data_IF_852224447722
#
_entry.id   IF_852224447722
#
_cell.length_a   1.000
_cell.length_b   1.000
_cell.length_c   1.000
_cell.angle_alpha   90.00
_cell.angle_beta   90.00
_cell.angle_gamma   90.00
#
_symmetry.space_group_name_H-M   'P 1'
#
loop_
_entity.id
_entity.type
_entity.pdbx_description
1 polymer ?
#
# COMPACT_ATOMS: atom_id res chain seq x y z
N UNK A 1 -6.49 19.74 0.84
CA UNK A 1 -7.39 18.78 0.98
C UNK A 1 -8.25 19.16 -0.21
N UNK A 2 -8.07 18.00 -0.83
CA UNK A 2 -9.38 17.82 -2.15
C UNK A 2 -10.68 16.90 -1.46
N UNK A 3 -11.41 17.30 -1.72
CA UNK A 3 -13.08 16.65 -1.19
C UNK A 3 -13.08 15.90 -2.86
N UNK A 4 -13.05 14.87 -3.12
CA UNK A 4 -13.73 14.42 -4.55
C UNK A 4 -14.40 13.40 -3.95
N UNK A 5 -15.36 13.26 -5.08
CA UNK A 5 -16.93 12.32 -5.12
C UNK A 5 -16.07 11.27 -5.68
N UNK A 6 -17.03 10.41 -6.28
CA UNK A 6 -16.28 8.94 -6.79
C UNK A 6 -15.09 8.55 -7.54
N UNK A 7 -14.80 9.90 -8.10
CA UNK A 7 -13.32 10.07 -8.65
C UNK A 7 -11.99 10.83 -8.03
N UNK A 8 -12.08 10.61 -6.69
CA UNK A 8 -10.84 11.51 -5.55
C UNK A 8 -9.77 10.49 -5.49
N UNK A 9 -8.53 11.59 -6.16
CA UNK A 9 -7.05 10.96 -5.98
C UNK A 9 -6.84 12.20 -4.75
N UNK A 10 -5.81 11.46 -4.16
CA UNK A 10 -5.30 12.23 -2.92
C UNK A 10 -3.76 12.91 -3.03
N UNK A 11 -2.57 12.14 -3.11
CA UNK A 11 -1.36 12.38 -4.02
C UNK A 11 -1.51 11.74 -5.27
N UNK A 12 -1.52 12.73 -6.55
CA UNK A 12 -1.27 12.78 -7.51
C UNK A 12 -0.57 12.70 -8.15
N UNK A 13 0.65 11.89 -8.85
CA UNK A 13 1.92 12.43 -9.93
C UNK A 13 0.95 11.98 -11.30
N UNK A 14 0.86 13.24 -11.60
CA UNK A 14 0.23 13.40 -13.20
C UNK A 14 1.70 13.84 -14.12
N UNK A 15 1.58 12.92 -15.13
CA UNK A 15 2.55 13.02 -15.99
C UNK A 15 3.92 13.78 -15.66
N UNK A 16 4.31 13.06 -14.67
CA UNK A 16 5.32 13.48 -13.48
C UNK A 16 6.75 12.85 -13.50
N UNK A 17 7.69 13.20 -13.63
CA UNK A 17 8.92 12.17 -12.95
C UNK A 17 9.85 12.85 -11.84
N UNK A 18 10.80 11.83 -10.80
CA UNK A 18 11.36 12.05 -9.79
C UNK A 18 10.66 12.74 -8.69
N UNK A 19 9.51 12.55 -8.32
CA UNK A 19 8.74 12.66 -7.27
C UNK A 19 8.97 12.30 -6.34
N UNK A 20 8.96 12.62 -4.84
CA UNK A 20 8.82 12.11 -3.53
C UNK A 20 7.43 12.45 -2.62
N UNK A 21 6.38 11.40 -2.58
CA UNK A 21 5.19 11.88 -1.68
C UNK A 21 5.47 10.68 -0.34
N UNK A 22 5.85 11.49 0.84
CA UNK A 22 6.09 10.97 2.15
C UNK A 22 5.74 11.34 3.60
N UNK A 23 5.48 10.39 4.09
CA UNK A 23 4.94 10.50 5.14
C UNK A 23 3.90 11.31 5.64
N UNK A 24 3.00 10.61 4.38
CA UNK A 24 1.63 11.79 4.18
C UNK A 24 0.39 10.83 5.30
N UNK A 25 -0.48 11.95 5.44
CA UNK A 25 -2.06 10.89 6.22
C UNK A 25 -2.93 11.29 5.01
N UNK A 26 -3.88 9.88 4.63
CA UNK A 26 -4.62 9.93 3.37
C UNK A 26 -5.92 9.26 4.11
N UNK A 27 -6.83 10.16 4.73
CA UNK A 27 -8.33 9.47 5.28
C UNK A 27 -9.22 10.11 4.47
N UNK A 28 -10.45 9.17 4.05
CA UNK A 28 -11.59 9.28 3.15
C UNK A 28 -11.08 9.68 2.02
N UNK A 29 -10.17 9.05 1.48
CA UNK A 29 -9.78 9.43 -0.09
C UNK A 29 -9.94 8.07 -1.15
N UNK A 30 -10.25 7.90 -2.32
CA UNK A 30 -10.70 6.75 -3.28
C UNK A 30 -9.76 6.13 -3.46
N UNK A 31 -8.68 6.88 -3.86
CA UNK A 31 -7.31 5.93 -4.04
C UNK A 31 -6.21 7.12 -3.95
N UNK A 32 -6.14 7.52 -2.33
CA UNK A 32 -4.78 8.18 -1.33
C UNK A 32 -3.19 7.96 -2.75
N UNK A 33 -2.97 7.64 -3.42
CA UNK A 33 -1.48 7.02 -3.88
C UNK A 33 -2.06 6.79 -5.60
N UNK A 34 -2.13 7.61 -6.45
CA UNK A 34 -2.17 7.62 -7.75
C UNK A 34 -0.95 7.87 -8.84
N UNK A 35 -0.49 6.85 -9.15
CA UNK A 35 0.68 7.32 -10.65
C UNK A 35 -0.62 7.46 -11.87
N UNK A 36 -1.20 8.68 -12.22
CA UNK A 36 -1.91 8.78 -13.06
C UNK A 36 -1.53 9.47 -14.43
N UNK A 37 -0.92 8.99 -15.28
CA UNK A 37 -0.34 9.91 -16.25
C UNK A 37 1.09 8.75 -16.71
N UNK A 38 1.99 9.26 -17.33
CA UNK A 38 3.02 8.72 -18.00
C UNK A 38 4.18 9.59 -16.86
N UNK A 39 4.28 8.43 -15.65
CA UNK A 39 4.82 8.87 -14.33
C UNK A 39 5.86 7.99 -13.97
N UNK A 40 7.16 8.53 -13.69
CA UNK A 40 8.73 7.84 -14.03
C UNK A 40 9.33 8.13 -12.90
N UNK A 41 9.72 7.06 -12.54
CA UNK A 41 10.57 7.45 -11.01
C UNK A 41 10.19 8.01 -9.99
N UNK A 42 8.85 7.85 -9.62
CA UNK A 42 8.23 8.69 -8.37
C UNK A 42 8.37 7.06 -7.00
N UNK A 43 8.68 8.02 -5.67
CA UNK A 43 8.77 7.33 -4.64
C UNK A 43 7.61 7.73 -3.77
N UNK A 44 6.21 6.56 -3.26
CA UNK A 44 5.50 6.68 -2.92
C UNK A 44 6.18 6.41 -1.14
N UNK A 45 5.96 6.45 -0.40
CA UNK A 45 7.05 6.29 1.13
C UNK A 45 6.20 6.10 2.62
N UNK A 46 6.10 5.30 3.42
CA UNK A 46 5.63 5.95 4.63
C UNK A 46 4.18 6.70 4.37
N UNK A 47 3.52 6.54 4.12
CA UNK A 47 2.19 7.05 4.33
C UNK A 47 1.50 6.18 4.57
N UNK A 48 0.50 6.58 5.32
CA UNK A 48 -0.68 5.94 6.13
C UNK A 48 -2.17 6.43 5.81
N UNK A 49 -2.86 5.13 5.04
CA UNK A 49 -4.24 5.27 4.77
C UNK A 49 -5.12 4.46 5.46
N UNK A 50 -6.34 5.16 5.54
CA UNK A 50 -7.57 4.53 6.00
C UNK A 50 -8.65 4.72 5.47
N UNK A 51 -9.73 4.12 5.75
CA UNK A 51 -11.39 4.85 5.36
C UNK A 51 -11.37 5.07 4.17
N UNK A 52 -10.81 4.03 2.62
CA UNK A 52 -11.08 4.65 1.51
C UNK A 52 -12.53 4.89 1.30
N UNK A 53 -12.55 5.81 0.10
CA UNK A 53 -14.41 6.36 -0.08
C UNK A 53 -14.52 5.61 -1.75
N UNK A 54 -15.16 4.80 -1.43
CA UNK A 54 -16.11 4.20 -2.44
C UNK A 54 -17.30 3.50 -2.54
N UNK A 55 -18.44 4.45 -3.34
CA UNK A 55 -19.73 4.45 -2.98
C UNK A 55 -20.33 3.44 -4.37
N UNK A 56 -19.40 3.37 -5.67
CA UNK A 56 -20.39 2.56 -6.50
C UNK A 56 -20.07 1.26 -6.43
N UNK A 57 -19.58 0.59 -5.70
CA UNK A 57 -19.59 -0.83 -5.42
C UNK A 57 -20.23 -0.77 -3.85
N UNK A 58 -21.13 -1.39 -3.49
CA UNK A 58 -21.37 -1.66 -1.91
C UNK A 58 -20.19 -2.80 -1.08
N UNK A 59 -20.03 -2.31 -0.02
CA UNK A 59 -19.18 -2.95 0.69
C UNK A 59 -17.79 -3.28 0.27
N UNK A 60 -17.29 -2.20 -0.61
CA UNK A 60 -16.11 -2.45 -1.41
C UNK A 60 -15.12 -1.26 -1.28
N UNK A 61 -13.97 -1.13 -0.95
CA UNK A 61 -13.06 -0.06 -1.54
C UNK A 61 -11.86 -0.09 -2.19
N UNK A 62 -11.34 0.85 -3.14
CA UNK A 62 -10.34 0.64 -3.93
C UNK A 62 -8.91 0.46 -3.34
N UNK A 63 -8.06 -0.22 -3.42
CA UNK A 63 -6.78 -0.43 -2.86
C UNK A 63 -6.01 1.11 -2.91
N UNK A 64 -5.25 1.59 -1.82
CA UNK A 64 -4.84 2.89 -1.88
C UNK A 64 -3.96 3.41 -2.73
N UNK A 65 -3.17 2.48 -3.64
CA UNK A 65 -2.20 2.87 -4.06
C UNK A 65 -2.49 2.29 -5.64
N UNK A 66 -2.52 3.03 -6.84
CA UNK A 66 -3.04 2.92 -7.92
C UNK A 66 -1.98 3.78 -9.64
N UNK A 67 -1.86 2.13 -9.50
CA UNK A 67 -1.26 2.48 -11.59
C UNK A 67 -2.30 2.73 -12.40
N UNK A 68 -2.60 3.68 -12.55
CA UNK A 68 -3.67 4.40 -13.43
C UNK A 68 -3.45 5.16 -14.99
N UNK A 69 -2.25 4.90 -14.96
CA UNK A 69 -2.23 5.34 -16.75
C UNK A 69 -1.56 4.58 -17.34
N UNK A 70 -1.17 4.96 -18.79
CA UNK A 70 -0.32 4.02 -19.38
C UNK A 70 1.48 4.57 -19.31
N UNK A 71 2.09 3.81 -19.40
CA UNK A 71 3.45 4.16 -19.21
C UNK A 71 4.18 4.85 -18.10
N UNK A 72 3.52 4.55 -16.58
CA UNK A 72 3.64 4.08 -15.26
C UNK A 72 4.98 3.21 -14.96
N UNK A 73 5.88 3.86 -15.31
CA UNK A 73 7.37 2.86 -14.72
C UNK A 73 8.28 3.17 -13.84
N UNK A 74 8.80 2.18 -12.99
CA UNK A 74 10.24 2.76 -12.17
C UNK A 74 9.39 3.46 -10.98
N UNK A 75 8.24 3.12 -10.49
CA UNK A 75 7.71 3.95 -9.50
C UNK A 75 7.92 3.03 -8.04
N UNK A 76 8.35 3.38 -7.23
CA UNK A 76 8.98 2.89 -6.21
C UNK A 76 7.72 3.22 -4.51
N UNK A 77 6.51 2.14 -4.28
CA UNK A 77 6.05 1.64 -3.01
C UNK A 77 6.58 1.84 -2.19
N UNK A 78 7.38 2.17 -0.98
CA UNK A 78 8.19 1.45 0.22
C UNK A 78 7.53 2.04 1.69
N UNK A 79 7.39 1.10 2.44
CA UNK A 79 6.84 1.55 3.56
C UNK A 79 5.42 2.03 3.83
N UNK A 80 4.55 1.74 2.99
CA UNK A 80 3.15 2.43 3.76
C UNK A 80 2.33 1.53 4.25
N UNK A 81 1.36 2.21 5.05
CA UNK A 81 0.33 1.29 5.50
C UNK A 81 -0.91 1.72 5.02
N UNK A 82 -1.61 0.92 4.39
CA UNK A 82 -2.70 0.70 3.75
C UNK A 82 -3.20 -0.13 3.19
N UNK A 83 -4.68 -0.43 2.54
CA UNK A 83 -6.01 -1.69 2.44
C UNK A 83 -4.71 -2.38 1.25
N UNK A 84 -4.20 -1.96 0.01
CA UNK A 84 -3.55 -2.39 -0.63
C UNK A 84 -3.01 -1.35 -2.13
N UNK A 85 -2.16 -2.37 -3.13
CA UNK A 85 -2.07 -1.93 -4.23
C UNK A 85 -2.50 -2.23 -5.49
N UNK A 86 -2.77 -1.71 -6.67
CA UNK A 86 -3.60 -2.25 -7.74
C UNK A 86 -2.74 -1.61 -9.11
N UNK A 87 -2.64 -2.62 -10.12
CA UNK A 87 -2.21 -1.96 -11.26
C UNK A 87 -3.30 -2.10 -12.78
N UNK A 88 -4.08 -1.40 -12.61
CA UNK A 88 -5.41 -1.92 -13.64
C UNK A 88 -5.02 -1.59 -15.18
N UNK A 89 -5.92 -2.18 -15.67
CA UNK A 89 -5.60 -2.48 -16.84
C UNK A 89 -7.07 -1.34 -17.79
N UNK A 90 -8.00 -0.85 -17.00
CA UNK A 90 -8.74 0.37 -17.64
C UNK A 90 -8.57 1.43 -17.78
N UNK A 91 -7.50 2.08 -17.60
CA UNK A 91 -6.91 3.16 -17.89
C UNK A 91 -5.72 2.91 -18.90
N UNK A 92 -4.45 2.36 -18.73
CA UNK A 92 -3.22 1.80 -19.35
C UNK A 92 -2.60 0.63 -18.58
N UNK A 93 -0.84 0.77 -19.19
CA UNK A 93 -0.43 -0.34 -18.20
C UNK A 93 0.95 0.60 -18.07
N UNK A 94 1.00 -0.29 -16.84
CA UNK A 94 2.62 -0.01 -16.26
C UNK A 94 3.68 -1.28 -15.80
N UNK A 95 4.74 -0.84 -15.90
CA UNK A 95 5.88 -1.88 -15.77
C UNK A 95 7.20 -1.44 -14.71
N UNK A 96 8.17 -2.61 -14.75
CA UNK A 96 9.18 -2.04 -13.91
C UNK A 96 8.70 -1.17 -12.42
N UNK A 97 7.51 -1.77 -12.09
CA UNK A 97 7.01 -0.85 -10.85
C UNK A 97 7.84 -1.91 -9.25
N UNK A 98 7.79 -1.09 -8.76
CA UNK A 98 8.98 -2.09 -7.28
C UNK A 98 7.70 -2.00 -5.74
N UNK A 99 7.43 -2.76 -5.22
CA UNK A 99 6.57 -2.43 -3.93
C UNK A 99 7.34 -3.41 -2.75
N UNK A 100 7.82 -2.39 -1.75
CA UNK A 100 8.76 -3.07 -1.40
C UNK A 100 8.94 -2.29 0.54
N UNK A 101 8.83 -3.69 1.06
CA UNK A 101 8.50 -3.25 2.66
C UNK A 101 6.94 -2.40 3.08
N UNK A 102 5.87 -2.70 2.52
CA UNK A 102 4.95 -2.46 2.62
C UNK A 102 3.79 -3.36 3.40
N UNK A 103 3.02 -2.64 4.32
CA UNK A 103 1.90 -3.16 4.87
C UNK A 103 0.55 -3.18 4.16
N UNK A 104 0.08 -4.11 3.51
CA UNK A 104 -1.26 -3.98 3.10
C UNK A 104 -1.91 -4.68 3.35
N UNK A 105 -3.15 -4.59 4.25
CA UNK A 105 -3.93 -5.38 4.88
C UNK A 105 -5.08 -6.08 3.80
N UNK A 106 -5.34 -6.15 3.22
CA UNK A 106 -6.50 -6.46 2.42
C UNK A 106 -7.49 -5.44 2.98
N UNK A 107 -8.46 -6.64 3.32
CA UNK A 107 -10.04 -5.47 3.67
C UNK A 107 -9.51 -4.20 4.77
N UNK A 108 -10.89 -4.20 4.60
CA UNK A 108 -10.90 -2.75 5.80
C UNK A 108 -12.15 -3.17 7.15
N UNK A 109 -12.06 -2.80 7.99
CA UNK A 109 -13.14 -2.79 8.59
C UNK A 109 -14.10 -2.43 8.67
N UNK A 110 -14.58 -1.11 7.70
CA UNK A 110 -15.86 -0.37 7.08
C UNK A 110 -15.59 0.16 6.19
N UNK A 111 -16.73 0.31 5.18
CA UNK A 111 -16.64 1.24 3.85
C UNK A 111 -18.01 2.30 3.97
N UNK A 112 -17.63 3.25 3.09
CA UNK A 112 -18.86 4.15 2.59
C UNK A 112 -19.97 3.01 2.08
N UNK A 113 -20.89 3.79 2.71
CA UNK A 113 -22.19 2.85 2.29
C UNK A 113 -22.55 3.40 0.99
N UNK A 114 -23.20 2.64 -0.03
CA UNK A 114 -23.58 3.21 -1.95
C UNK A 114 -24.49 4.29 -1.42
N UNK A 115 -24.19 5.10 -2.81
CA UNK A 115 -24.32 6.62 -2.69
C UNK A 115 -24.34 7.57 -1.41
N UNK A 116 -23.44 7.23 -0.09
CA UNK A 116 -22.70 7.87 0.41
C UNK A 116 -21.84 9.28 -0.18
N UNK A 117 -21.82 10.07 0.61
CA UNK A 117 -21.22 11.63 0.27
C UNK A 117 -20.82 11.95 0.98
N UNK A 118 -19.33 12.65 1.29
CA UNK A 118 -18.56 13.42 2.27
C UNK A 118 -19.53 14.12 3.18
N UNK A 119 -20.72 14.15 2.79
CA UNK A 119 -21.86 15.11 3.59
C UNK A 119 -22.14 14.22 4.59
N UNK A 120 -22.59 13.22 4.31
CA UNK A 120 -23.76 12.06 5.09
C UNK A 120 -22.91 11.21 5.61
N UNK A 121 -21.51 11.24 5.20
CA UNK A 121 -21.11 10.08 6.20
C UNK A 121 -21.15 8.95 6.45
N UNK A 122 -22.02 8.34 5.47
CA UNK A 122 -22.93 6.87 6.44
C UNK A 122 -22.24 5.99 5.89
N UNK A 123 -21.61 4.94 6.64
CA UNK A 123 -20.84 3.98 6.96
C UNK A 123 -22.06 2.41 6.59
N UNK A 124 -20.91 1.11 6.12
CA UNK A 124 -21.76 -0.40 6.19
C UNK A 124 -20.75 -1.30 5.86
N UNK A 125 -20.56 -2.23 6.39
CA UNK A 125 -19.76 -3.49 6.46
C UNK A 125 -19.08 -3.47 5.70
N UNK A 126 -17.67 -3.44 5.26
CA UNK A 126 -16.70 -3.96 4.24
C UNK A 126 -16.96 -5.79 3.49
N UNK A 127 -17.81 -6.15 2.75
CA UNK A 127 -18.46 -7.39 2.47
C UNK A 127 -17.87 -8.08 1.30
N UNK A 128 -17.15 -6.96 0.60
CA UNK A 128 -15.86 -7.32 -0.19
C UNK A 128 -14.82 -7.18 -0.18
N UNK A 129 -14.08 -8.41 -0.49
CA UNK A 129 -12.22 -8.04 -0.07
C UNK A 129 -11.44 -7.27 -1.16
N UNK A 130 -10.45 -6.47 -0.66
CA UNK A 130 -9.62 -5.96 -1.40
C UNK A 130 -8.24 -7.03 -1.33
N UNK A 131 -7.98 -7.58 -2.77
CA UNK A 131 -6.40 -8.13 -2.66
C UNK A 131 -5.27 -7.19 -2.42
N UNK A 132 -4.63 -7.71 -1.41
CA UNK A 132 -3.41 -6.68 -0.82
C UNK A 132 -2.38 -5.96 -2.69
N UNK A 133 -2.58 -7.43 -3.09
CA UNK A 133 -1.87 -6.94 -4.44
C UNK A 133 -2.07 -7.14 -5.90
N UNK A 134 -2.72 -6.46 -6.68
CA UNK A 134 -3.31 -6.70 -7.95
C UNK A 134 -2.86 -6.30 -9.39
N UNK A 135 -2.24 -7.29 -10.22
CA UNK A 135 -2.14 -6.79 -11.07
C UNK A 135 -2.43 -7.45 -12.72
N UNK A 136 -3.07 -6.44 -13.12
CA UNK A 136 -3.75 -6.85 -14.32
C UNK A 136 -3.20 -6.90 -15.49
N UNK A 137 -3.31 -7.55 -16.69
CA UNK A 137 -3.09 -7.81 -18.09
C UNK A 137 -1.81 -6.71 -18.04
N UNK A 138 -0.87 -6.74 -18.68
CA UNK A 138 0.17 -5.99 -19.72
C UNK A 138 1.25 -4.95 -18.34
N UNK A 139 0.58 -5.23 -16.94
CA UNK A 139 1.36 -4.73 -16.21
C UNK A 139 2.34 -5.98 -15.46
N UNK A 140 3.48 -5.55 -16.20
CA UNK A 140 4.89 -6.68 -16.55
C UNK A 140 6.16 -6.24 -15.64
N UNK A 141 7.30 -7.17 -15.05
CA UNK A 141 8.41 -6.81 -14.68
C UNK A 141 8.05 -6.07 -13.49
N UNK A 142 6.67 -6.05 -12.75
CA UNK A 142 6.59 -5.93 -11.13
C UNK A 142 7.74 -6.48 -10.04
N UNK A 143 8.19 -6.00 -9.07
CA UNK A 143 8.71 -6.65 -7.99
C UNK A 143 8.24 -6.08 -6.83
N UNK A 144 7.54 -7.25 -6.26
CA UNK A 144 6.84 -7.35 -4.80
C UNK A 144 7.65 -8.04 -3.80
N UNK A 145 8.63 -6.89 -2.83
CA UNK A 145 9.62 -7.68 -2.75
C UNK A 145 9.67 -7.33 -0.77
N UNK A 146 9.62 -8.38 0.20
CA UNK A 146 9.43 -8.00 1.46
C UNK A 146 8.49 -7.38 1.99
N UNK A 147 7.16 -7.32 1.61
CA UNK A 147 5.86 -7.00 2.07
C UNK A 147 5.23 -7.50 2.77
N UNK A 148 4.36 -7.29 3.73
CA UNK A 148 3.63 -7.62 4.65
C UNK A 148 2.30 -7.80 4.10
N UNK A 149 1.18 -8.98 4.24
CA UNK A 149 0.15 -9.30 2.93
C UNK A 149 -1.17 -9.74 3.49
N UNK A 150 -2.24 -8.73 3.46
CA UNK A 150 -3.59 -9.70 3.44
C UNK A 150 -3.73 -9.49 5.42
N UNK A 151 -5.09 -10.55 5.23
CA UNK A 151 -5.53 -10.33 6.78
C UNK A 151 -5.89 -12.08 6.79
N UNK A 152 -5.13 -13.07 8.34
CA UNK A 152 -5.57 -14.65 7.98
C UNK A 152 -7.22 -14.42 8.59
N UNK A 153 -7.35 -15.49 8.00
CA UNK A 153 -8.91 -16.13 7.68
C UNK A 153 -9.60 -14.99 6.92
N UNK A 154 -9.11 -14.28 6.15
CA UNK A 154 -10.01 -13.55 4.86
C UNK A 154 -9.06 -13.58 3.78
N UNK A 155 -7.96 -13.90 3.51
CA UNK A 155 -7.07 -13.71 2.47
C UNK A 155 -6.01 -14.71 2.99
N UNK A 156 -7.28 -16.15 2.01
CA UNK A 156 -6.24 -17.82 2.31
C UNK A 156 -5.86 -18.48 1.34
N UNK A 157 -6.09 -17.86 -0.10
CA UNK A 157 -4.88 -18.07 -0.66
C UNK A 157 -3.98 -17.20 -1.84
N UNK A 158 -2.90 -17.38 -1.49
CA UNK A 158 -0.96 -17.06 -1.94
C UNK A 158 -1.66 -16.31 -2.87
N UNK A 159 -1.54 -16.87 -4.36
CA UNK A 159 -1.62 -16.29 -5.52
C UNK A 159 -3.41 -16.52 -6.34
N UNK A 160 -3.27 -15.61 -7.34
CA UNK A 160 -4.25 -15.86 -8.21
C UNK A 160 -4.41 -15.50 -9.77
N UNK A 161 -4.66 -16.31 -10.74
CA UNK A 161 -4.24 -16.14 -12.44
C UNK A 161 -5.33 -15.53 -12.65
N UNK A 162 -6.47 -15.90 -11.68
CA UNK A 162 -7.44 -15.56 -12.46
C UNK A 162 -8.71 -14.76 -12.03
N UNK A 163 -9.34 -13.96 -12.47
CA UNK A 163 -10.46 -13.16 -11.39
C UNK A 163 -11.15 -14.08 -11.00
N UNK A 164 -11.29 -14.15 -9.63
CA UNK A 164 -12.74 -15.20 -9.21
C UNK A 164 -14.58 -14.23 -9.67
N UNK A 165 -15.33 -15.42 -9.63
CA UNK A 165 -16.54 -15.01 -9.76
C UNK A 165 -16.74 -14.67 -8.40
N UNK A 166 -16.91 -13.79 -7.39
CA UNK A 166 -17.04 -14.29 -6.05
C UNK A 166 -16.12 -12.71 -5.26
N UNK A 167 -16.11 -13.08 -3.80
CA UNK A 167 -15.49 -12.32 -3.08
C UNK A 167 -13.62 -13.18 -3.25
N UNK A 168 -12.74 -12.34 -3.31
CA UNK A 168 -11.53 -12.50 -3.80
C UNK A 168 -10.98 -12.94 -2.51
N UNK A 169 -10.28 -13.93 -2.12
CA UNK A 169 -9.46 -14.76 -1.09
C UNK A 169 -7.93 -14.69 -1.73
N UNK A 170 -7.35 -14.53 -2.55
CA UNK A 170 -6.04 -14.12 -2.64
C UNK A 170 -5.21 -12.62 -1.95
N UNK A 171 -3.96 -13.25 -1.69
CA UNK A 171 -3.06 -12.30 -1.27
C UNK A 171 -2.03 -11.08 -2.56
N UNK A 172 -2.18 -12.34 -3.58
CA UNK A 172 -1.39 -11.77 -4.75
C UNK A 172 -2.37 -11.93 -6.03
N UNK A 173 -2.95 -11.51 -6.86
CA UNK A 173 -4.17 -11.56 -7.94
C UNK A 173 -2.85 -10.60 -9.31
N UNK A 174 -3.03 -11.62 -10.15
CA UNK A 174 -2.05 -11.65 -11.23
C UNK A 174 -2.51 -12.29 -12.59
N UNK A 175 -2.20 -11.64 -13.83
CA UNK A 175 -2.95 -11.96 -15.49
C UNK A 175 -3.85 -11.02 -15.33
N UNK A 176 -4.49 -10.40 -14.57
CA UNK A 176 -6.36 -10.30 -14.65
C UNK A 176 -6.42 -9.44 -15.85
N UNK A 177 -7.46 -10.10 -16.90
CA UNK A 177 -8.27 -9.21 -18.04
C UNK A 177 -9.10 -8.80 -17.30
N UNK A 178 -9.63 -7.19 -18.37
CA UNK A 178 -11.00 -6.84 -18.23
C UNK A 178 -11.81 -6.24 -19.10
N UNK A 179 -13.05 -5.95 -19.20
CA UNK A 179 -13.73 -5.61 -20.20
C UNK A 179 -13.43 -5.30 -21.48
N UNK A 180 -12.77 -5.53 -22.47
CA UNK A 180 -12.39 -5.48 -23.69
C UNK A 180 -10.79 -5.99 -23.94
N UNK A 181 -10.11 -6.54 -22.48
CA UNK A 181 -8.40 -6.55 -22.26
C UNK A 181 -8.61 -7.88 -21.51
N UNK A 182 -7.51 -8.66 -22.71
CA UNK A 182 -8.10 -10.42 -22.47
C UNK A 182 -7.00 -10.25 -20.90
N UNK A 183 -6.39 -11.61 -20.39
CA UNK A 183 -5.82 -11.72 -19.61
C UNK A 183 -4.35 -12.02 -20.16
N UNK A 184 -3.54 -11.69 -19.25
CA UNK A 184 -2.07 -11.60 -20.30
C UNK A 184 -1.49 -12.93 -19.43
N UNK A 185 -1.02 -13.58 -19.55
CA UNK A 185 -0.15 -14.57 -18.92
C UNK A 185 1.27 -14.94 -18.04
N UNK A 186 1.67 -13.24 -19.45
CA UNK A 186 3.15 -12.93 -19.22
C UNK A 186 3.26 -12.60 -17.89
N UNK A 187 2.21 -11.74 -16.91
CA UNK A 187 2.19 -10.80 -15.90
C UNK A 187 2.92 -11.75 -14.99
N UNK A 188 2.21 -12.95 -13.92
CA UNK A 188 2.96 -13.93 -13.89
C UNK A 188 4.43 -14.51 -13.68
N UNK A 189 4.72 -14.84 -14.61
CA UNK A 189 6.26 -15.36 -14.54
C UNK A 189 7.28 -13.69 -15.14
N UNK A 190 6.75 -12.80 -15.19
CA UNK A 190 7.69 -11.38 -14.85
C UNK A 190 7.72 -11.20 -13.96
N UNK A 191 6.81 -11.50 -12.59
CA UNK A 191 6.69 -10.87 -11.68
C UNK A 191 7.96 -11.50 -10.80
N UNK A 192 8.39 -10.39 -9.99
CA UNK A 192 9.30 -11.33 -8.78
C UNK A 192 8.74 -10.93 -7.67
N UNK A 193 8.44 -12.08 -7.26
CA UNK A 193 8.44 -11.98 -5.88
C UNK A 193 9.63 -12.32 -4.66
N UNK A 194 9.80 -12.12 -3.57
CA UNK A 194 10.82 -12.18 -3.10
C UNK A 194 10.80 -12.09 -1.66
N UNK A 195 10.45 -13.02 -0.70
CA UNK A 195 10.48 -12.30 0.83
C UNK A 195 9.16 -12.10 1.51
N UNK A 196 7.97 -12.01 0.26
CA UNK A 196 6.32 -11.69 0.84
C UNK A 196 6.37 -12.47 2.62
N UNK A 197 5.77 -12.04 3.10
CA UNK A 197 5.37 -12.40 4.41
C UNK A 197 3.75 -12.59 4.33
N UNK A 198 3.25 -13.36 4.25
CA UNK A 198 1.63 -13.19 3.86
C UNK A 198 0.24 -13.98 5.05
N UNK A 199 -0.69 -13.95 4.70
CA UNK A 199 -1.86 -14.64 5.67
C UNK A 199 -1.77 -15.59 5.40
N UNK A 200 -1.77 -16.06 3.79
CA UNK A 200 -2.40 -17.04 3.04
C UNK A 200 -1.60 -18.67 3.08
N UNK A 201 0.09 -18.36 3.49
CA UNK A 201 1.05 -19.15 3.88
C UNK A 201 1.56 -19.24 4.80
N UNK A 202 0.68 -18.12 5.92
CA UNK A 202 1.40 -17.73 7.29
C UNK A 202 2.51 -16.66 7.83
N UNK A 203 2.69 -15.85 8.46
CA UNK A 203 3.15 -14.57 8.43
C UNK A 203 4.90 -15.24 9.11
N UNK A 204 4.54 -16.30 9.67
CA UNK A 204 5.91 -16.48 9.91
C UNK A 204 6.58 -17.35 8.98
N UNK A 205 6.42 -17.94 7.51
CA UNK A 205 6.75 -18.38 6.80
C UNK A 205 7.23 -17.56 5.76
N UNK A 206 8.09 -15.92 5.62
CA UNK A 206 8.47 -15.49 4.45
C UNK A 206 8.37 -16.07 3.73
N UNK A 207 8.49 -16.01 1.90
CA UNK A 207 8.66 -16.91 0.71
C UNK A 207 9.82 -16.48 0.14
N UNK A 208 11.28 -16.36 0.94
CA UNK A 208 12.57 -16.31 0.02
C UNK A 208 12.60 -17.42 -0.95
N UNK A 209 12.10 -17.98 -2.19
CA UNK A 209 12.01 -19.23 -3.20
C UNK A 209 12.57 -18.17 -4.31
N UNK A 210 13.04 -19.23 -4.77
CA UNK A 210 13.79 -18.62 -6.13
C UNK A 210 12.75 -19.23 -7.40
N UNK A 211 12.14 -20.06 -7.20
CA UNK A 211 11.41 -20.14 -8.14
C UNK A 211 10.07 -19.13 -8.17
N UNK A 212 9.99 -17.76 -7.31
CA UNK A 212 9.18 -16.95 -7.57
C UNK A 212 10.01 -15.68 -8.34
N UNK A 213 11.38 -15.94 -8.88
CA UNK A 213 12.33 -15.07 -9.37
C UNK A 213 12.23 -15.36 -10.53
N UNK A 214 11.59 -14.20 -11.98
CA UNK A 214 11.80 -14.31 -13.06
C UNK A 214 13.46 -14.56 -13.55
N UNK A 215 14.00 -15.79 -13.55
CA UNK A 215 15.91 -16.15 -13.45
C UNK A 215 16.06 -16.48 -14.49
N UNK A 216 15.27 -16.96 -15.12
CA UNK A 216 15.49 -17.24 -17.08
C UNK A 216 14.38 -16.69 -17.63
N UNK A 217 14.14 -15.80 -17.78
CA UNK A 217 13.32 -15.24 -18.98
C UNK A 217 13.91 -15.18 -20.43
N UNK A 218 13.13 -15.36 -21.67
CA UNK A 218 13.64 -15.61 -22.95
C UNK A 218 13.03 -14.52 -23.92
N UNK A 219 13.42 -14.60 -25.22
CA UNK A 219 13.14 -13.68 -25.81
C UNK A 219 13.35 -12.63 -25.72
N UNK A 220 12.26 -11.85 -26.08
CA UNK A 220 12.23 -10.32 -26.02
C UNK A 220 11.84 -9.51 -24.58
N UNK A 221 11.98 -10.44 -23.64
CA UNK A 221 11.85 -10.34 -22.23
C UNK A 221 12.89 -11.29 -21.37
N UNK A 222 13.83 -11.73 -22.49
CA UNK A 222 15.44 -12.09 -21.51
C UNK A 222 16.08 -11.37 -20.99
N UNK A 223 15.86 -9.82 -21.38
CA UNK A 223 17.08 -8.45 -20.71
C UNK A 223 16.67 -7.96 -19.54
N UNK A 224 15.46 -8.63 -19.17
CA UNK A 224 14.70 -8.19 -17.71
C UNK A 224 14.46 -9.59 -16.59
N UNK A 225 15.17 -10.20 -16.93
CA UNK A 225 15.38 -11.53 -15.93
C UNK A 225 16.07 -11.33 -14.50
N UNK A 226 15.36 -11.42 -13.41
CA UNK A 226 16.58 -11.38 -11.96
C UNK A 226 17.19 -12.68 -12.13
N UNK A 227 18.80 -12.10 -11.25
CA UNK A 227 19.26 -13.23 -10.69
C UNK A 227 18.73 -13.64 -9.39
N UNK A 228 18.23 -14.94 -9.25
CA UNK A 228 18.03 -15.54 -7.53
C UNK A 228 18.98 -14.79 -6.48
N UNK A 229 18.07 -13.97 -5.76
CA UNK A 229 19.02 -13.40 -4.16
C UNK A 229 19.97 -14.46 -4.28
N UNK A 230 21.28 -13.67 -3.84
CA UNK A 230 22.30 -14.90 -2.89
C UNK A 230 21.77 -15.55 -0.83
N UNK A 231 21.46 -14.22 -0.57
CA UNK A 231 20.73 -13.93 0.65
C UNK A 231 19.55 -13.73 0.70
N UNK A 232 19.06 -13.98 2.12
CA UNK A 232 17.30 -13.13 2.72
C UNK A 232 17.57 -11.70 2.85
N UNK A 233 18.75 -10.98 3.02
CA UNK A 233 18.77 -9.62 3.73
C UNK A 233 18.46 -8.77 2.92
N UNK A 234 16.95 -8.33 3.16
CA UNK A 234 16.63 -7.15 2.71
C UNK A 234 17.13 -5.84 2.98
N UNK A 235 17.34 -4.72 1.88
CA UNK A 235 17.69 -3.72 2.22
C UNK A 235 16.74 -2.67 3.25
N UNK A 236 17.05 -2.06 4.03
CA UNK A 236 16.28 -0.87 5.05
C UNK A 236 15.68 -0.41 4.13
N UNK A 237 15.98 0.23 2.76
CA UNK A 237 15.34 0.69 1.41
C UNK A 237 15.74 1.04 0.34
N UNK A 238 15.35 1.14 -0.81
CA UNK A 238 15.63 1.06 -1.73
C UNK A 238 16.16 2.23 -2.31
N UNK A 239 15.32 3.73 -1.36
CA UNK A 239 15.75 5.18 -1.63
C UNK A 239 16.52 5.79 -0.76
N UNK A 240 16.61 5.30 0.18
CA UNK A 240 17.28 6.42 1.22
C UNK A 240 18.28 5.03 1.87
N UNK A 241 19.85 5.55 2.43
CA UNK A 241 21.19 5.22 2.52
C UNK A 241 21.07 4.48 4.01
N UNK A 242 20.47 5.63 4.84
CA UNK A 242 20.35 5.53 6.17
C UNK A 242 18.84 6.21 6.74
N UNK A 243 18.40 6.21 8.26
CA UNK A 243 17.10 6.51 8.71
C UNK A 243 17.09 7.69 8.27
N UNK A 244 15.74 8.04 7.69
CA UNK A 244 15.25 9.53 7.20
C UNK A 244 15.66 10.51 8.76
N UNK A 245 16.20 12.04 8.49
CA UNK A 245 16.60 13.16 9.58
C UNK A 245 15.11 12.98 9.92
N UNK A 246 14.00 13.30 9.36
CA UNK A 246 12.71 13.62 10.06
C UNK A 246 11.98 12.38 10.58
N UNK A 247 12.46 11.38 10.49
CA UNK A 247 12.42 9.73 11.41
C UNK A 247 12.49 9.72 12.70
N UNK A 248 11.01 9.88 13.62
CA UNK A 248 10.96 10.33 14.93
C UNK A 248 12.29 9.52 15.93
N UNK A 249 13.38 9.83 16.61
CA UNK A 249 13.82 9.28 17.66
C UNK A 249 13.91 8.42 18.53
N UNK A 250 14.40 6.98 17.95
CA UNK A 250 14.13 5.70 19.09
C UNK A 250 12.60 4.96 18.46
N UNK A 251 11.93 5.42 17.28
CA UNK A 251 11.18 4.54 16.61
C UNK A 251 12.20 3.51 15.44
N UNK A 252 11.67 2.50 15.47
CA UNK A 252 12.27 1.25 14.50
C UNK A 252 11.85 1.54 13.39
N UNK A 253 13.17 2.01 12.55
CA UNK A 253 13.57 1.44 10.92
C UNK A 253 14.71 0.75 10.63
N UNK A 254 14.11 0.02 9.28
CA UNK A 254 12.91 -0.02 8.73
C UNK A 254 11.60 -0.20 9.60
N UNK A 255 10.33 0.09 9.49
CA UNK A 255 9.39 0.09 10.44
C UNK A 255 8.27 -1.76 9.60
N UNK A 256 8.79 -2.17 8.68
CA UNK A 256 8.14 -3.26 8.27
C UNK A 256 8.98 -4.05 7.50
N UNK A 257 8.93 -5.85 7.19
CA UNK A 257 8.83 -7.11 6.50
C UNK A 257 9.71 -7.30 7.59
N UNK A 258 9.55 -9.07 6.89
CA UNK A 258 9.88 -10.32 7.38
C UNK A 258 10.62 -10.72 8.23
N UNK A 259 11.86 -9.49 8.35
CA UNK A 259 13.20 -9.38 9.29
C UNK A 259 12.40 -8.63 10.62
N UNK A 260 11.73 -7.95 10.63
CA UNK A 260 11.21 -7.24 11.61
C UNK A 260 10.56 -8.19 12.53
N UNK A 261 10.95 -7.94 13.78
CA UNK A 261 10.20 -8.99 15.37
C UNK A 261 9.89 -8.67 16.07
N UNK A 262 9.68 -7.16 16.40
CA UNK A 262 9.68 -6.33 17.27
C UNK A 262 8.47 -5.03 16.80
N UNK A 263 7.73 -5.90 16.04
CA UNK A 263 6.36 -4.95 15.82
C UNK A 263 5.37 -4.78 16.50
N UNK A 264 5.14 -3.08 16.88
CA UNK A 264 4.30 -2.59 17.34
C UNK A 264 2.87 -2.18 16.98
N UNK A 265 2.79 -2.58 16.38
CA UNK A 265 0.90 -2.83 14.92
C UNK A 265 0.62 -4.03 16.26
N UNK A 266 -1.03 -3.37 16.15
CA UNK A 266 -2.09 -4.66 16.54
C UNK A 266 -3.19 -4.27 15.77
N UNK A 267 -3.94 -5.06 15.52
CA UNK A 267 -5.26 -5.42 15.34
C UNK A 267 -6.55 -5.45 16.34
N UNK A 268 -7.76 -4.72 16.67
CA UNK A 268 -8.27 -4.81 17.48
C UNK A 268 -9.33 -6.19 16.52
N UNK A 269 -9.44 -7.07 17.88
CA UNK A 269 -10.25 -8.60 17.46
C UNK A 269 -11.77 -8.48 18.17
N UNK A 270 -12.00 -7.59 18.76
CA UNK A 270 -13.46 -7.11 18.92
C UNK A 270 -13.47 -5.59 19.30
N UNK A 271 -14.87 -5.09 19.88
CA UNK A 271 -15.35 -3.55 20.28
C UNK A 271 -15.89 -2.99 18.94
N UNK A 272 -15.54 -1.69 19.37
CA UNK A 272 -16.30 -0.73 17.87
C UNK A 272 -15.40 -0.87 17.34
N UNK A 273 -14.14 -0.83 17.01
CA UNK A 273 -12.95 -0.51 16.01
C UNK A 273 -12.50 -2.34 15.36
N UNK A 274 -13.08 -3.19 15.43
CA UNK A 274 -12.78 -4.63 15.39
C UNK A 274 -12.57 -4.60 13.76
N UNK A 275 -11.21 -5.14 13.88
CA UNK A 275 -10.37 -5.54 12.86
C UNK A 275 -9.47 -3.95 12.37
N UNK A 276 -9.58 -2.63 12.95
CA UNK A 276 -8.89 -1.96 12.74
C UNK A 276 -7.08 -1.91 13.00
N UNK A 277 -6.40 -1.59 12.87
CA UNK A 277 -4.91 -1.39 12.96
C UNK A 277 -5.04 -0.34 13.89
N UNK A 278 -4.21 -0.78 15.07
CA UNK A 278 -4.24 0.53 16.28
C UNK A 278 -2.73 0.18 16.53
N UNK A 279 -2.10 0.88 17.81
CA UNK A 279 -0.46 0.96 18.14
C UNK A 279 -0.93 0.84 19.72
N UNK A 280 -2.47 1.01 20.39
CA UNK A 280 -2.25 0.19 21.61
C UNK A 280 -3.94 -0.62 21.89
N UNK A 281 -4.69 -1.16 22.89
CA UNK A 281 -5.29 -1.75 22.59
C UNK A 281 -6.50 -0.97 23.84
N UNK A 282 -6.08 -0.15 24.31
CA UNK A 282 -7.10 0.94 24.41
C UNK A 282 -7.99 1.73 23.42
N UNK A 283 -7.38 1.60 21.86
CA UNK A 283 -7.37 2.45 20.42
C UNK A 283 -8.96 1.47 20.53
N UNK A 284 -9.38 -0.24 20.83
CA UNK A 284 -10.34 -0.96 20.56
C UNK A 284 -11.33 -0.42 20.67
N UNK A 285 -11.66 0.69 21.68
CA UNK A 285 -12.75 0.89 22.51
C UNK A 285 -13.83 -0.04 23.28
N UNK A 286 -13.58 -1.01 24.30
CA UNK A 286 -14.43 -1.72 24.72
C UNK A 286 -14.33 -3.07 24.13
N UNK A 287 -12.86 -3.27 23.41
CA UNK A 287 -12.56 -4.39 22.62
C UNK A 287 -11.30 -4.93 23.01
N UNK A 288 -10.69 -6.26 22.52
CA UNK A 288 -9.40 -6.98 22.85
C UNK A 288 -8.99 -6.25 21.27
N UNK A 289 -7.16 -6.39 21.84
CA UNK A 289 -6.04 -6.44 20.68
C UNK A 289 -5.25 -7.52 20.26
N UNK A 290 -4.78 -8.10 19.43
CA UNK A 290 -3.72 -9.24 18.98
C UNK A 290 -2.21 -8.49 17.91
N UNK A 291 -1.76 -8.60 18.13
CA UNK A 291 -0.34 -8.29 17.31
C UNK A 291 -0.98 -8.66 15.95
N UNK A 292 -0.61 -7.89 15.06
CA UNK A 292 -0.47 -7.79 13.23
C UNK A 292 0.53 -9.00 12.81
N UNK A 293 0.20 -9.39 11.90
CA UNK A 293 1.37 -10.10 11.00
C UNK A 293 2.78 -10.62 10.91
N UNK A 294 2.23 -11.63 12.83
CA UNK A 294 3.52 -12.21 13.37
C UNK A 294 4.68 -11.39 13.96
N UNK A 295 3.84 -9.81 14.22
CA UNK A 295 5.13 -8.70 14.63
C UNK A 295 5.98 -8.37 13.66
N UNK A 296 5.63 -8.59 12.90
CA UNK A 296 6.29 -8.09 11.30
C UNK A 296 6.13 -6.37 10.76
N UNK A 297 5.26 -6.01 11.25
CA UNK A 297 5.00 -4.52 11.34
C UNK A 297 5.03 -3.77 12.42
N UNK A 298 5.51 -2.29 12.35
CA UNK A 298 5.42 -0.99 13.38
C UNK A 298 4.84 -0.18 12.58
N UNK A 299 3.78 0.39 13.61
CA UNK A 299 3.22 1.76 12.65
C UNK A 299 4.20 2.84 12.38
N UNK A 300 4.03 3.71 11.36
CA UNK A 300 4.99 5.01 11.02
C UNK A 300 4.63 6.46 11.79
N UNK A 301 5.23 7.18 11.67
CA UNK A 301 4.80 8.34 11.82
C UNK A 301 3.59 9.13 11.56
N UNK A 302 3.29 8.51 9.82
CA UNK A 302 2.46 9.48 9.57
C UNK A 302 0.69 8.62 10.57
N UNK A 303 0.95 7.39 10.84
CA UNK A 303 -0.03 6.74 11.44
C UNK A 303 -0.23 7.06 13.07
N UNK A 304 0.75 7.32 13.65
CA UNK A 304 0.91 7.73 14.94
C UNK A 304 0.37 8.89 15.31
N UNK A 305 0.64 10.09 14.30
CA UNK A 305 -0.28 11.43 13.71
C UNK A 305 -1.35 11.85 14.00
N UNK A 306 -1.88 10.46 13.02
CA UNK A 306 -3.33 10.12 12.77
C UNK A 306 -4.23 10.05 14.11
N UNK A 307 -3.28 9.00 14.79
CA UNK A 307 -4.27 8.06 16.04
C UNK A 307 -3.73 9.78 17.25
N UNK A 308 -2.64 10.28 17.31
CA UNK A 308 -2.55 10.84 18.36
C UNK A 308 -3.63 12.64 18.26
N UNK A 309 -3.96 12.87 17.25
CA UNK A 309 -4.82 14.19 16.83
C UNK A 309 -6.03 13.67 17.03
N UNK A 310 -6.52 12.10 17.31
CA UNK A 310 -8.15 11.90 17.47
C UNK A 310 -8.27 11.48 16.25
N UNK A 311 -7.38 10.40 15.43
CA UNK A 311 -7.86 9.85 14.26
C UNK A 311 -8.83 8.54 14.52
N UNK A 312 -9.98 8.16 14.23
CA UNK A 312 -10.42 6.94 14.88
C UNK A 312 -9.96 6.18 13.70
N UNK A 313 -9.50 4.51 14.54
CA UNK A 313 -8.28 3.50 14.16
C UNK A 313 -9.21 2.92 12.53
N UNK A 314 -10.45 2.79 12.38
CA UNK A 314 -11.62 2.52 11.21
C UNK A 314 -11.50 3.74 10.60
N UNK A 315 -10.66 5.25 10.71
CA UNK A 315 -10.98 5.93 9.99
C UNK A 315 -12.74 6.78 9.77
N UNK A 316 -13.75 6.59 10.38
CA UNK A 316 -14.63 6.94 10.44
C UNK A 316 -15.37 8.22 10.99
N UNK A 317 -14.55 9.02 11.73
CA UNK A 317 -14.49 10.28 12.06
C UNK A 317 -14.41 11.27 11.06
N UNK A 318 -14.88 12.73 10.90
CA UNK A 318 -14.54 13.71 10.19
C UNK A 318 -13.11 13.64 9.82
N UNK A 319 -12.64 14.38 8.71
CA UNK A 319 -11.35 14.34 8.41
C UNK A 319 -10.62 15.53 9.47
N UNK A 320 -9.59 14.77 9.80
CA UNK A 320 -9.01 15.40 10.61
C UNK A 320 -8.79 17.50 10.46
N UNK A 321 -8.87 18.16 11.03
CA UNK A 321 -9.27 19.30 10.74
C UNK A 321 -8.22 20.21 11.55
N UNK A 322 -7.57 19.15 12.63
CA UNK A 322 -6.50 19.78 13.33
C UNK A 322 -4.60 19.72 13.38
N UNK A 323 -4.53 19.16 11.78
CA UNK A 323 -3.13 18.60 11.89
C UNK A 323 -2.37 19.76 11.84
N UNK A 324 -1.29 19.45 12.54
CA UNK A 324 0.11 20.59 12.76
C UNK A 324 1.35 19.58 12.68
N UNK A 325 2.23 19.76 11.56
CA UNK A 325 3.50 19.17 11.35
C UNK A 325 3.97 19.37 12.71
N UNK A 326 4.33 19.92 13.11
CA UNK A 326 4.74 20.95 14.78
C UNK A 326 4.00 19.57 15.85
N UNK A 327 2.82 19.52 15.62
CA UNK A 327 2.17 19.05 16.38
C UNK A 327 2.55 17.05 16.58
N UNK A 328 2.79 16.68 15.60
CA UNK A 328 2.51 15.73 14.75
C UNK A 328 4.75 15.58 14.89
N UNK A 329 5.15 15.99 14.25
CA UNK A 329 6.72 16.11 14.58
C UNK A 329 7.70 16.69 14.81
N UNK A 330 7.36 17.38 15.88
CA UNK A 330 8.07 18.03 16.93
C UNK A 330 9.24 18.14 17.17
N UNK A 331 9.02 16.57 17.46
CA UNK A 331 10.93 15.90 17.78
C UNK A 331 11.74 15.51 17.02
N UNK A 332 11.22 15.66 15.48
CA UNK A 332 12.51 15.39 14.55
C UNK A 332 12.25 17.42 13.84
N UNK A 333 13.72 17.32 13.82
CA UNK A 333 14.58 18.62 13.74
C UNK A 333 14.27 20.38 13.42
N UNK A 334 15.29 20.74 14.09
CA UNK A 334 15.49 22.42 13.66
C UNK A 334 15.85 22.45 12.23
N UNK A 335 15.89 21.92 10.70
CA UNK A 335 15.57 22.17 9.80
C UNK A 335 14.67 21.58 8.91
N UNK A 336 13.11 22.45 8.62
CA UNK A 336 12.71 21.73 7.43
C UNK A 336 13.52 21.34 6.09
N UNK A 337 13.16 20.18 5.65
CA UNK A 337 13.50 20.20 3.76
C UNK A 337 13.67 21.65 3.68
N UNK A 338 14.77 21.75 2.90
CA UNK A 338 14.88 22.56 2.29
C UNK A 338 14.47 22.71 0.77
N UNK A 339 13.79 23.60 0.70
CA UNK A 339 13.42 23.78 -1.07
C UNK A 339 14.82 23.31 -1.71
N UNK A 340 14.18 22.71 -3.13
CA UNK A 340 15.42 22.13 -4.09
C UNK A 340 15.86 23.25 -4.77
N UNK A 341 17.16 23.30 -4.15
CA UNK A 341 17.78 24.78 -4.56
C UNK A 341 18.51 24.81 -6.06
N UNK A 342 18.40 23.80 -6.76
CA UNK A 342 18.84 24.01 -8.64
C UNK A 342 17.55 23.54 -9.44
N UNK A 343 16.63 23.55 -9.32
CA UNK A 343 15.46 23.48 -9.82
C UNK A 343 15.66 24.35 -11.29
N UNK A 344 16.12 23.96 -12.62
CA UNK A 344 15.97 24.59 -13.78
C UNK A 344 14.65 23.97 -14.85
N UNK A 345 13.80 24.55 -15.15
CA UNK A 345 13.14 24.36 -16.20
C UNK A 345 13.73 24.91 -17.37
N UNK A 346 14.33 23.64 -18.51
CA UNK A 346 14.61 24.00 -19.58
C UNK A 346 13.63 23.68 -20.77
N UNK A 347 13.17 25.20 -20.89
CA UNK A 347 12.01 24.96 -22.15
C UNK A 347 13.20 25.00 -23.42
N UNK A 348 12.83 23.91 -24.69
CA UNK A 348 13.17 23.73 -25.71
C UNK A 348 12.29 24.63 -26.42
#
# INVERSE_FOLDING_TARGET
MSAGGAGSYGAEAFSASDCLIENNIMQGVTTPHISNGTTSGCVFAYNYSVNGVFTNSPGYNIPAHGDHASGVAMVLSEGNIANGATADVIHGTSNLNTHFRNYFTGPQPVCYASGATYATYTYQACNNNVIPEQMFAFHRFFNLIGNILGTTGTNTTYTSTSLINGIPTEVIGVNYGNVGVPSDPNVAPTTMLWGNADSATGFASPRFNCSEVPTALTGVQAPFSNPCPANQVLPASFYYTSTPSWWPSGKPWPPIGPDVTSGNLLVCTSGTFNRALVTSASQCAGGSSSTVAGGHANSIPAMDCYLSLGGRPDGTNLPLTNFNENSCYAQTVSSKPQPPTNLKATVN
#
